data_IF_286462464192
#
_entry.id   IF_286462464192
#
_cell.length_a   1.000
_cell.length_b   1.000
_cell.length_c   1.000
_cell.angle_alpha   90.00
_cell.angle_beta   90.00
_cell.angle_gamma   90.00
#
_symmetry.space_group_name_H-M   'P 1'
#
loop_
_entity.id
_entity.type
_entity.pdbx_description
1 polymer ?
#
# COMPACT_ATOMS: atom_id res chain seq x y z
N UNK A 1 -10.59 -17.99 14.33
CA UNK A 1 -9.82 -16.78 13.99
C UNK A 1 -8.51 -16.98 14.32
N UNK A 2 -7.51 -16.45 12.54
CA UNK A 2 -6.43 -16.58 12.72
C UNK A 2 -5.75 -15.79 13.45
N UNK A 3 -4.32 -16.60 14.18
CA UNK A 3 -3.52 -15.59 15.00
C UNK A 3 -2.87 -14.69 13.88
N UNK A 4 -3.10 -13.22 13.77
CA UNK A 4 -2.20 -12.20 13.03
C UNK A 4 -0.35 -12.79 13.18
N UNK A 5 -0.21 -12.63 12.18
CA UNK A 5 1.33 -13.26 11.98
C UNK A 5 2.05 -11.88 12.46
N UNK A 6 3.55 -12.06 12.83
CA UNK A 6 4.32 -10.58 13.20
C UNK A 6 4.53 -9.66 11.80
N UNK A 7 4.61 -10.55 10.91
CA UNK A 7 4.73 -9.90 9.68
C UNK A 7 3.22 -9.20 9.24
N UNK A 8 2.25 -9.47 9.72
CA UNK A 8 0.90 -8.80 9.62
C UNK A 8 0.85 -7.47 10.46
N UNK A 9 1.34 -7.48 11.79
CA UNK A 9 1.06 -6.62 12.45
C UNK A 9 2.38 -5.60 11.89
N UNK A 10 3.42 -5.81 11.51
CA UNK A 10 4.49 -4.71 11.33
C UNK A 10 4.34 -4.26 9.92
N UNK A 11 2.99 -4.91 8.77
CA UNK A 11 2.71 -4.38 7.78
C UNK A 11 1.60 -3.20 8.10
N UNK A 12 1.01 -3.31 9.36
CA UNK A 12 -0.27 -2.32 9.52
C UNK A 12 0.42 -1.33 10.27
N UNK A 13 1.53 -1.56 11.26
CA UNK A 13 2.48 -0.84 12.24
C UNK A 13 2.82 0.25 11.40
N UNK A 14 4.07 -0.52 10.87
CA UNK A 14 4.57 0.66 9.92
C UNK A 14 4.77 1.67 8.89
N UNK A 15 3.53 1.73 8.39
CA UNK A 15 3.06 2.94 7.75
C UNK A 15 2.49 4.33 8.65
N UNK A 16 1.70 3.74 10.05
CA UNK A 16 1.29 4.83 10.73
C UNK A 16 2.45 5.19 11.60
N UNK A 17 3.31 4.18 11.80
CA UNK A 17 4.89 4.36 12.33
C UNK A 17 5.55 5.91 11.47
N UNK A 18 5.58 5.57 10.09
CA UNK A 18 6.02 6.69 9.37
C UNK A 18 5.42 8.00 9.45
N UNK A 19 4.00 8.10 9.33
CA UNK A 19 3.20 9.12 9.45
C UNK A 19 3.39 10.03 10.63
N UNK A 20 3.47 9.06 12.02
CA UNK A 20 3.93 9.63 13.18
C UNK A 20 5.51 10.32 13.15
N UNK A 21 6.28 9.98 12.61
CA UNK A 21 7.64 10.27 11.97
C UNK A 21 8.18 11.58 11.33
N UNK A 22 6.49 11.48 10.13
CA UNK A 22 6.83 12.13 9.28
C UNK A 22 6.35 13.52 10.27
N UNK A 23 5.16 13.75 11.42
CA UNK A 23 4.56 14.83 11.63
C UNK A 23 5.41 15.33 12.76
N UNK A 24 6.46 14.53 13.82
CA UNK A 24 7.13 15.37 14.40
C UNK A 24 8.17 15.79 14.37
N UNK A 25 8.86 14.88 13.11
CA UNK A 25 10.72 15.46 12.60
C UNK A 25 10.19 16.33 11.54
N UNK A 26 9.34 16.44 10.80
CA UNK A 26 8.90 17.33 9.83
C UNK A 26 8.34 19.04 10.10
N UNK A 27 7.52 18.93 11.00
CA UNK A 27 6.65 19.54 11.40
C UNK A 27 7.57 20.53 12.84
N UNK A 28 6.86 21.52 13.31
CA UNK A 28 7.55 22.11 14.61
C UNK A 28 5.70 22.36 15.03
N UNK A 29 5.09 22.14 15.88
CA UNK A 29 3.89 22.61 16.34
C UNK A 29 4.17 23.82 17.25
N UNK A 30 3.09 24.95 16.90
CA UNK A 30 3.23 25.95 17.73
C UNK A 30 2.61 26.05 19.01
N UNK A 31 3.38 26.54 19.84
CA UNK A 31 3.52 26.40 21.44
C UNK A 31 4.23 24.89 21.58
N UNK A 32 5.81 24.59 20.85
CA UNK A 32 6.11 23.67 21.84
C UNK A 32 7.23 24.37 22.85
N UNK A 33 7.21 25.88 23.11
CA UNK A 33 8.02 26.70 24.00
C UNK A 33 7.01 26.46 25.22
N UNK A 34 5.97 25.67 26.11
CA UNK A 34 5.48 26.22 26.76
C UNK A 34 4.81 24.34 26.89
N UNK A 35 5.57 23.62 27.45
CA UNK A 35 5.03 22.39 29.11
C UNK A 35 4.56 21.22 28.89
N UNK A 36 3.93 21.25 27.65
CA UNK A 36 3.16 20.25 27.30
C UNK A 36 3.49 19.02 25.99
N UNK A 37 4.91 19.00 26.60
CA UNK A 37 6.10 17.69 26.22
C UNK A 37 5.15 16.60 26.07
N UNK A 38 4.69 15.87 25.14
CA UNK A 38 4.20 14.33 25.43
C UNK A 38 5.38 13.52 25.60
N UNK A 39 5.83 12.69 26.88
CA UNK A 39 7.36 12.18 27.29
C UNK A 39 7.47 10.76 26.68
N UNK A 40 7.68 11.17 25.37
CA UNK A 40 8.39 9.84 24.69
C UNK A 40 9.34 8.99 25.61
N UNK A 41 9.50 9.13 26.02
CA UNK A 41 10.43 8.67 27.25
C UNK A 41 9.76 7.83 28.14
N UNK A 42 8.85 7.90 28.65
CA UNK A 42 7.91 7.40 29.69
C UNK A 42 7.21 6.30 29.01
N UNK A 43 7.29 5.02 29.41
CA UNK A 43 6.57 3.87 28.86
C UNK A 43 5.32 4.36 28.23
N UNK A 44 4.12 4.79 28.92
CA UNK A 44 3.31 5.40 28.94
C UNK A 44 3.01 6.02 27.50
N UNK A 45 4.25 6.68 27.19
CA UNK A 45 3.64 7.98 26.34
C UNK A 45 4.09 6.75 24.91
N UNK A 46 5.35 6.17 24.53
CA UNK A 46 5.69 4.65 23.62
C UNK A 46 4.64 4.02 23.10
N UNK A 47 3.91 3.35 24.21
CA UNK A 47 2.50 2.66 24.47
C UNK A 47 1.24 3.08 23.23
N UNK A 48 1.11 4.59 23.80
CA UNK A 48 -0.37 5.38 23.20
C UNK A 48 0.72 5.76 21.61
N UNK A 49 1.55 5.91 21.62
CA UNK A 49 2.49 6.41 19.78
C UNK A 49 2.30 4.98 19.16
N UNK A 50 2.57 4.03 19.97
CA UNK A 50 2.84 2.68 18.90
C UNK A 50 0.92 2.25 18.92
N UNK A 51 0.21 2.77 19.63
CA UNK A 51 -0.96 2.44 19.33
C UNK A 51 -2.07 3.00 18.23
N UNK A 52 -1.65 4.48 18.29
CA UNK A 52 -1.85 5.63 17.21
C UNK A 52 -1.10 4.95 16.05
N UNK A 53 -0.10 4.81 15.56
CA UNK A 53 0.35 4.00 14.90
C UNK A 53 0.05 3.03 14.18
N UNK A 54 -0.53 1.88 14.71
CA UNK A 54 -1.20 0.51 14.78
C UNK A 54 -2.58 1.13 14.12
N UNK A 55 -3.38 2.10 14.54
CA UNK A 55 -4.08 2.31 14.25
C UNK A 55 -4.62 3.19 12.54
N UNK A 56 -3.62 3.86 12.87
CA UNK A 56 -3.16 5.22 11.38
C UNK A 56 -2.80 3.97 10.13
N UNK A 57 -2.05 2.96 10.49
CA UNK A 57 -1.54 2.27 9.21
C UNK A 57 -2.48 1.31 8.72
N UNK A 58 -2.99 0.62 9.62
CA UNK A 58 -4.29 0.21 9.63
C UNK A 58 -5.14 0.59 8.77
N UNK A 59 -5.74 2.16 9.11
CA UNK A 59 -6.82 2.84 8.00
C UNK A 59 -5.96 3.38 6.69
N UNK A 60 -4.84 3.45 7.01
CA UNK A 60 -4.20 3.72 5.50
C UNK A 60 -4.02 2.60 4.53
N UNK A 61 -3.60 1.39 5.05
CA UNK A 61 -3.32 0.09 4.11
C UNK A 61 -4.96 0.06 4.03
N UNK A 62 -5.77 -0.40 4.96
CA UNK A 62 -7.40 -0.36 4.39
C UNK A 62 -7.48 0.62 2.96
N UNK A 63 -7.68 1.68 3.61
CA UNK A 63 -8.17 3.08 2.39
C UNK A 63 -7.54 2.49 1.05
N UNK A 64 -5.79 2.35 1.29
CA UNK A 64 -5.09 2.06 0.01
C UNK A 64 -5.66 0.49 -1.01
N UNK A 65 -6.17 -0.37 -0.30
CA UNK A 65 -7.04 -1.70 -0.76
C UNK A 65 -8.43 -0.83 -1.32
N UNK A 66 -9.13 -0.16 -0.84
CA UNK A 66 -9.93 -0.06 -0.75
C UNK A 66 -10.42 0.86 -2.26
N UNK A 67 -9.30 2.09 -2.58
CA UNK A 67 -10.00 2.73 -3.63
C UNK A 67 -8.63 2.88 -4.74
N UNK A 68 -7.23 2.98 -4.15
CA UNK A 68 -6.03 3.25 -4.88
C UNK A 68 -5.59 1.80 -5.36
N UNK A 69 -5.62 0.91 -4.92
CA UNK A 69 -5.51 -0.59 -5.63
C UNK A 69 -6.31 -1.04 -7.13
N UNK A 70 -7.54 -0.60 -6.99
CA UNK A 70 -7.73 -1.04 -7.88
C UNK A 70 -8.15 -0.20 -8.94
N UNK A 71 -7.72 1.16 -8.86
CA UNK A 71 -7.47 2.13 -10.03
C UNK A 71 -6.21 1.86 -10.66
N UNK A 72 -4.91 1.72 -9.37
CA UNK A 72 -3.78 1.63 -10.28
C UNK A 72 -3.55 -0.32 -11.30
N UNK A 73 -4.03 -1.13 -10.53
CA UNK A 73 -4.50 -2.48 -11.17
C UNK A 73 -5.13 -2.25 -12.47
N UNK A 74 -6.06 -1.53 -12.82
CA UNK A 74 -7.23 -1.20 -13.77
C UNK A 74 -5.87 -0.52 -14.40
N UNK A 75 -5.67 0.70 -14.20
CA UNK A 75 -4.62 1.47 -15.26
C UNK A 75 -3.57 0.73 -16.13
N UNK A 76 -2.95 -0.12 -15.35
CA UNK A 76 -2.21 -1.03 -15.82
C UNK A 76 -2.29 -2.32 -16.44
N UNK A 77 -3.44 -2.83 -16.43
CA UNK A 77 -4.43 -3.62 -17.11
C UNK A 77 -4.59 -3.10 -18.23
N UNK A 78 -4.91 -2.05 -18.15
CA UNK A 78 -5.39 -0.93 -19.50
C UNK A 78 -4.08 -0.76 -20.26
N UNK A 79 -2.91 -0.05 -19.92
CA UNK A 79 -1.58 0.07 -20.50
C UNK A 79 -1.03 -1.47 -21.41
N UNK A 80 -1.31 -2.53 -20.53
CA UNK A 80 -1.25 -3.85 -21.36
C UNK A 80 -2.18 -4.23 -22.24
N UNK A 81 -3.22 -3.89 -21.93
CA UNK A 81 -4.73 -4.46 -22.80
C UNK A 81 -4.70 -3.73 -24.00
N UNK A 82 -3.98 -2.65 -24.38
CA UNK A 82 -3.68 -2.19 -25.12
C UNK A 82 -3.62 -3.12 -26.41
N UNK A 83 -2.72 -4.05 -26.17
CA UNK A 83 -2.30 -5.57 -27.19
C UNK A 83 -3.37 -6.44 -27.23
N UNK A 84 -4.37 -6.81 -25.91
CA UNK A 84 -5.31 -7.74 -26.25
C UNK A 84 -6.40 -7.52 -26.18
N UNK A 85 -7.14 -7.80 -27.48
CA UNK A 85 -8.59 -8.39 -28.19
C UNK A 85 -9.64 -7.33 -28.24
N UNK A 86 -9.89 -6.77 -29.03
CA UNK A 86 -10.76 -5.33 -29.07
C UNK A 86 -12.70 -6.32 -29.19
N UNK A 87 -12.92 -7.24 -28.89
CA UNK A 87 -13.92 -7.99 -28.44
C UNK A 87 -14.43 -8.76 -27.64
N UNK A 88 -13.99 -7.88 -26.08
CA UNK A 88 -14.27 -7.70 -24.55
C UNK A 88 -14.50 -6.27 -24.50
N UNK A 89 -15.88 -6.24 -24.00
CA UNK A 89 -16.46 -4.96 -24.04
C UNK A 89 -15.88 -4.39 -23.05
N UNK A 90 -15.07 -3.60 -22.24
CA UNK A 90 -14.77 -2.75 -21.61
C UNK A 90 -15.56 -2.19 -20.31
N UNK A 91 -16.16 -2.94 -19.42
CA UNK A 91 -16.58 -1.95 -18.46
C UNK A 91 -15.80 -0.58 -18.43
N UNK A 92 -16.68 0.47 -18.19
CA UNK A 92 -15.40 1.66 -18.08
C UNK A 92 -15.65 2.19 -16.52
N UNK A 93 -16.53 1.37 -15.92
CA UNK A 93 -16.95 1.65 -14.61
C UNK A 93 -16.01 1.87 -13.45
N UNK A 94 -15.21 2.88 -13.15
CA UNK A 94 -14.27 3.05 -12.38
C UNK A 94 -14.21 2.65 -11.34
N UNK A 95 -15.61 2.43 -10.51
CA UNK A 95 -15.91 2.66 -8.95
C UNK A 95 -16.34 1.32 -9.17
N UNK A 96 -16.54 0.05 -9.98
CA UNK A 96 -17.16 -1.42 -9.88
C UNK A 96 -16.38 -2.43 -10.88
N UNK A 97 -15.95 -3.52 -10.47
CA UNK A 97 -15.32 -4.18 -10.74
C UNK A 97 -16.31 -4.87 -12.56
N UNK A 98 -15.59 -5.28 -13.52
CA UNK A 98 -16.24 -5.66 -14.40
C UNK A 98 -16.27 -7.08 -13.82
N UNK A 99 -16.74 -8.22 -14.76
CA UNK A 99 -17.38 -9.82 -14.49
C UNK A 99 -16.11 -10.03 -15.49
N UNK A 100 -15.08 -9.55 -16.40
CA UNK A 100 -14.15 -10.43 -16.58
C UNK A 100 -13.18 -9.92 -15.90
N UNK A 101 -12.45 -8.70 -14.93
CA UNK A 101 -11.97 -8.91 -14.11
C UNK A 101 -11.97 -9.64 -12.78
N UNK A 102 -13.58 -9.91 -12.03
CA UNK A 102 -14.32 -10.62 -11.32
C UNK A 102 -13.97 -12.41 -11.64
N UNK A 103 -13.62 -12.88 -13.04
CA UNK A 103 -13.30 -14.17 -13.42
C UNK A 103 -11.92 -14.31 -13.22
N UNK A 104 -10.87 -13.27 -13.56
CA UNK A 104 -9.08 -13.26 -13.48
C UNK A 104 -9.19 -13.38 -11.76
N UNK A 105 -10.15 -12.82 -10.95
CA UNK A 105 -10.05 -12.56 -9.65
C UNK A 105 -10.20 -13.81 -8.75
N UNK A 106 -11.59 -14.71 -9.26
CA UNK A 106 -11.66 -15.61 -8.55
C UNK A 106 -10.68 -17.00 -9.62
N UNK A 107 -10.33 -17.10 -10.46
CA UNK A 107 -9.31 -18.03 -11.34
C UNK A 107 -7.98 -17.75 -10.27
N UNK A 108 -7.26 -16.90 -10.26
CA UNK A 108 -6.00 -16.51 -9.17
C UNK A 108 -6.49 -17.09 -8.07
N UNK A 109 -7.88 -16.85 -7.24
CA UNK A 109 -7.90 -17.41 -5.55
C UNK A 109 -7.68 -19.21 -6.11
N UNK A 110 -8.49 -19.46 -6.91
CA UNK A 110 -8.89 -20.86 -7.14
C UNK A 110 -7.38 -21.60 -7.47
N UNK A 111 -6.60 -20.89 -7.97
CA UNK A 111 -4.59 -20.97 -8.47
C UNK A 111 -3.95 -21.15 -7.40
N UNK A 112 -4.24 -20.17 -6.32
CA UNK A 112 -3.72 -20.04 -5.04
C UNK A 112 -3.96 -21.12 -3.82
N UNK A 113 -5.22 -21.57 -3.75
CA UNK A 113 -5.24 -22.68 -2.63
C UNK A 113 -4.71 -23.87 -3.39
N UNK A 114 -4.13 -23.79 -4.28
CA UNK A 114 -3.46 -25.01 -4.54
C UNK A 114 -1.94 -24.99 -3.56
N UNK A 115 -1.43 -25.83 -2.77
CA UNK A 115 -0.34 -25.98 -1.70
C UNK A 115 0.76 -25.39 -2.01
N UNK A 116 1.08 -25.87 -3.42
CA UNK A 116 2.56 -26.22 -3.86
C UNK A 116 3.03 -25.18 -5.43
N UNK A 117 2.10 -23.95 -5.44
CA UNK A 117 1.95 -23.69 -6.38
C UNK A 117 2.77 -22.53 -6.36
N UNK A 118 3.58 -22.20 -7.33
CA UNK A 118 4.93 -20.60 -7.45
C UNK A 118 4.15 -19.73 -7.42
N UNK A 119 2.96 -19.54 -7.22
CA UNK A 119 1.48 -18.32 -6.83
C UNK A 119 1.34 -18.19 -5.37
N UNK A 120 2.27 -19.00 -4.34
CA UNK A 120 2.36 -18.50 -3.09
C UNK A 120 3.46 -17.61 -2.91
N UNK A 121 4.85 -17.70 -3.61
CA UNK A 121 5.41 -16.70 -3.36
C UNK A 121 5.66 -15.11 -4.32
N UNK A 122 4.56 -15.37 -5.21
CA UNK A 122 4.01 -14.36 -5.70
C UNK A 122 2.70 -13.54 -4.14
N UNK A 123 2.16 -13.62 -3.85
CA UNK A 123 1.74 -13.42 -2.49
C UNK A 123 2.34 -12.68 -1.92
N UNK A 124 3.55 -13.42 -1.32
CA UNK A 124 4.45 -12.42 -0.17
C UNK A 124 4.94 -11.26 -0.94
N UNK A 125 5.48 -11.16 -2.44
CA UNK A 125 5.52 -10.07 -3.02
C UNK A 125 4.38 -9.06 -3.38
N UNK A 126 3.33 -9.62 -3.83
CA UNK A 126 2.86 -8.31 -3.86
C UNK A 126 2.04 -8.14 -2.52
N UNK A 127 2.73 -8.64 -1.15
CA UNK A 127 2.55 -7.54 -0.20
C UNK A 127 3.39 -6.67 0.40
N UNK A 128 4.32 -6.98 -0.11
CA UNK A 128 6.00 -6.01 0.15
C UNK A 128 5.49 -4.92 -0.59
N UNK A 129 5.00 -5.21 -2.08
CA UNK A 129 4.68 -3.99 -3.05
C UNK A 129 2.79 -2.89 -1.75
N UNK A 130 2.42 -3.76 -1.42
CA UNK A 130 1.14 -2.89 -0.66
C UNK A 130 2.30 -2.02 0.73
N UNK A 131 2.80 -2.70 0.96
CA UNK A 131 3.63 -2.23 2.21
C UNK A 131 4.70 -0.95 1.46
N UNK A 132 5.05 -0.85 -0.12
CA UNK A 132 5.71 0.22 -0.37
C UNK A 132 4.81 1.68 -0.40
N UNK A 133 3.62 0.85 -1.39
CA UNK A 133 2.29 2.08 -1.48
C UNK A 133 1.91 2.97 0.17
N UNK A 134 2.13 2.06 1.09
CA UNK A 134 1.14 2.31 2.42
C UNK A 134 2.28 3.31 3.04
N UNK A 135 3.51 3.05 2.79
CA UNK A 135 4.46 4.04 3.42
C UNK A 135 4.44 5.45 2.20
N UNK A 136 4.14 5.24 1.64
CA UNK A 136 4.58 6.44 0.20
C UNK A 136 2.86 7.15 0.94
N UNK A 137 1.89 6.37 1.10
CA UNK A 137 -0.09 7.20 1.31
C UNK A 137 0.57 7.82 2.93
N UNK A 138 1.55 6.87 3.88
CA UNK A 138 1.69 7.28 4.91
C UNK A 138 2.99 9.17 5.01
N UNK A 139 3.78 8.72 4.43
CA UNK A 139 4.09 10.51 4.47
C UNK A 139 3.51 11.65 3.75
N UNK A 140 2.66 11.31 2.29
CA UNK A 140 1.62 12.14 2.24
C UNK A 140 0.76 12.92 3.19
N UNK A 141 0.06 11.53 4.27
CA UNK A 141 -1.05 12.25 4.78
C UNK A 141 0.03 12.66 6.32
N UNK A 142 0.99 12.51 7.02
CA UNK A 142 2.09 13.06 7.72
C UNK A 142 2.23 14.81 7.48
N UNK A 143 2.24 14.99 6.19
CA UNK A 143 2.64 15.73 5.03
C UNK A 143 1.07 16.98 5.10
N UNK A 144 -0.30 16.41 4.93
CA UNK A 144 -1.50 16.51 4.92
C UNK A 144 -1.91 17.19 6.35
N UNK A 145 -1.51 16.79 7.31
CA UNK A 145 -2.27 16.81 8.69
C UNK A 145 -1.19 17.78 9.36
N UNK A 146 -0.17 17.62 8.93
CA UNK A 146 0.91 18.96 9.53
C UNK A 146 0.44 20.16 9.31
N UNK A 147 0.09 20.25 7.70
CA UNK A 147 0.03 21.44 6.74
C UNK A 147 -1.30 22.25 7.40
N UNK A 148 -2.45 20.94 7.28
CA UNK A 148 -3.94 21.59 8.23
C UNK A 148 -3.81 22.21 9.46
N UNK A 149 -2.75 21.83 9.95
CA UNK A 149 -2.97 21.95 11.61
C UNK A 149 -1.87 23.37 11.55
N UNK A 150 -1.55 23.87 10.54
CA UNK A 150 -0.35 25.48 10.30
C UNK A 150 0.64 24.99 10.83
N UNK A 151 1.38 23.77 11.48
CA UNK A 151 2.54 23.92 11.37
C UNK A 151 3.86 23.92 10.58
N UNK A 152 4.79 24.80 11.50
CA UNK A 152 6.05 25.30 10.88
C UNK A 152 6.74 24.01 10.29
N UNK A 153 7.01 23.99 9.09
CA UNK A 153 8.15 23.45 8.32
C UNK A 153 9.75 23.61 8.50
N UNK A 154 10.35 22.07 8.52
CA UNK A 154 11.32 22.01 8.92
C UNK A 154 12.36 21.99 7.45
N UNK A 155 12.18 22.83 6.30
CA UNK A 155 12.70 22.34 5.24
C UNK A 155 13.59 21.88 4.71
N UNK A 156 14.33 21.29 5.20
CA UNK A 156 15.17 20.50 4.59
C UNK A 156 14.57 19.25 4.79
N UNK A 157 14.04 18.50 6.03
CA UNK A 157 13.49 17.54 6.29
C UNK A 157 11.94 17.65 5.20
N UNK A 158 11.45 18.22 5.02
CA UNK A 158 10.51 18.40 4.13
C UNK A 158 10.94 18.30 2.56
N UNK A 159 11.97 18.53 2.29
CA UNK A 159 12.49 17.91 0.95
C UNK A 159 12.78 16.90 0.90
N UNK A 160 13.29 15.96 2.04
CA UNK A 160 13.38 14.99 1.91
C UNK A 160 12.42 13.85 2.08
N UNK A 161 11.35 14.06 2.88
CA UNK A 161 10.39 13.24 2.95
C UNK A 161 9.82 13.43 1.90
N UNK A 162 9.47 14.31 0.83
CA UNK A 162 8.87 14.34 -0.25
C UNK A 162 9.90 13.65 -1.31
N UNK A 163 10.61 14.15 -1.03
CA UNK A 163 11.56 13.00 -2.13
C UNK A 163 11.33 11.52 -2.32
N UNK A 164 11.47 10.96 -0.42
CA UNK A 164 11.44 9.78 -0.40
C UNK A 164 10.20 9.42 -0.73
N UNK A 165 9.08 10.32 -0.31
CA UNK A 165 7.53 9.88 -1.07
C UNK A 165 7.50 9.17 -2.57
N UNK A 166 7.96 10.66 -3.15
CA UNK A 166 8.36 9.80 -4.76
C UNK A 166 9.17 8.10 -5.12
N UNK A 167 10.11 8.29 -4.27
CA UNK A 167 10.80 7.13 -4.55
C UNK A 167 9.94 6.07 -4.03
N UNK A 168 9.42 6.18 -3.19
CA UNK A 168 8.08 5.05 -2.71
C UNK A 168 7.19 4.39 -3.60
N UNK A 169 6.36 5.88 -4.38
CA UNK A 169 5.07 6.23 -5.17
C UNK A 169 6.26 5.41 -6.63
N UNK A 170 7.11 5.79 -7.51
CA UNK A 170 7.77 5.22 -8.22
C UNK A 170 8.03 3.75 -7.89
N UNK A 171 8.69 3.47 -6.53
CA UNK A 171 9.36 1.99 -6.63
C UNK A 171 7.94 0.75 -6.35
N UNK A 172 7.17 1.54 -6.12
CA UNK A 172 6.09 0.59 -5.98
C UNK A 172 5.44 0.17 -7.17
N UNK A 173 5.02 1.38 -8.42
CA UNK A 173 4.41 1.52 -9.31
C UNK A 173 5.13 0.63 -10.46
N UNK A 174 6.55 0.69 -10.32
CA UNK A 174 7.54 -0.55 -10.51
C UNK A 174 7.37 -2.39 -10.45
N UNK A 175 7.19 -2.05 -9.06
CA UNK A 175 6.81 -3.39 -8.37
C UNK A 175 5.52 -4.49 -9.06
N UNK A 176 4.82 -3.27 -8.72
CA UNK A 176 3.74 -3.80 -9.09
C UNK A 176 3.67 -4.04 -10.52
N UNK A 177 3.77 -3.26 -11.45
CA UNK A 177 3.96 -3.86 -12.90
C UNK A 177 4.45 -5.16 -13.15
N UNK A 178 5.67 -5.12 -12.42
CA UNK A 178 6.70 -6.43 -12.29
C UNK A 178 5.58 -7.68 -11.99
N UNK A 179 5.04 -7.43 -10.88
CA UNK A 179 3.97 -8.32 -10.01
C UNK A 179 3.12 -8.98 -11.58
N UNK A 180 2.23 -8.17 -11.80
CA UNK A 180 1.53 -8.30 -12.87
C UNK A 180 1.63 -9.04 -13.96
N UNK A 181 3.07 -8.66 -14.66
CA UNK A 181 3.54 -9.46 -15.65
C UNK A 181 3.62 -10.80 -15.16
N UNK A 182 4.39 -11.02 -13.82
CA UNK A 182 4.85 -12.77 -14.04
C UNK A 182 3.48 -13.37 -13.17
N UNK A 183 2.43 -12.62 -13.14
CA UNK A 183 1.32 -12.96 -12.32
C UNK A 183 0.49 -14.01 -13.50
N UNK A 184 0.63 -13.02 -14.74
CA UNK A 184 0.11 -13.14 -15.89
C UNK A 184 0.78 -14.57 -16.65
N UNK A 185 2.21 -14.53 -16.74
CA UNK A 185 2.88 -15.77 -17.14
C UNK A 185 2.39 -16.78 -16.18
N UNK A 186 2.34 -17.49 -15.12
CA UNK A 186 2.11 -18.37 -14.19
C UNK A 186 1.08 -18.49 -14.61
N UNK A 187 -0.15 -18.08 -14.47
CA UNK A 187 -1.65 -17.65 -15.27
C UNK A 187 -1.66 -18.97 -16.55
N UNK A 188 -0.94 -18.24 -17.66
CA UNK A 188 -1.34 -19.17 -18.47
C UNK A 188 0.03 -19.98 -18.71
N UNK A 189 0.96 -20.24 -18.20
CA UNK A 189 1.49 -21.66 -18.04
C UNK A 189 1.23 -22.38 -17.51
N UNK A 190 -0.16 -22.19 -16.54
CA UNK A 190 -0.96 -23.35 -15.66
C UNK A 190 -1.90 -23.91 -16.50
N UNK A 191 -2.49 -23.35 -17.76
CA UNK A 191 -3.82 -23.47 -18.50
C UNK A 191 -3.31 -24.09 -19.63
N UNK A 192 -2.08 -24.43 -20.41
CA UNK A 192 -1.48 -24.53 -20.74
C UNK A 192 -1.19 -26.67 -20.84
N UNK A 193 -0.91 -26.55 -19.06
CA UNK A 193 -0.78 -27.85 -18.51
C UNK A 193 -1.87 -29.00 -18.78
N UNK A 194 -2.77 -27.59 -17.96
CA UNK A 194 -4.23 -28.71 -18.49
C UNK A 194 -5.21 -29.32 -19.17
N UNK A 195 -4.74 -28.11 -20.77
CA UNK A 195 -5.50 -29.31 -21.88
C UNK A 195 -4.61 -30.14 -22.61
N UNK A 196 -4.72 -30.89 -23.29
CA UNK A 196 -3.68 -32.78 -23.97
C UNK A 196 -4.35 -31.77 -25.19
#
# INVERSE_FOLDING_TARGET
MGNLTFQQIFRYALPGGITLLILLGVYDAPGSESGGHFDVSSIGGAAVLSGVALVVGGLIYTLHRATAYPLIYRVLLLAGTLRIDPKKSRAWNILWPSDEELDRDILRWCKRAKKDSSASGLSEWATQIHYIYCSGWAILVGHLIGSLLGWTTRSSLYRFSFWLLLAFLVAGLYHHARYLYFDSKVLRDADSVETP
#
